data_IF_223007762585
#
_entry.id   IF_223007762585
#
_cell.length_a   1.000
_cell.length_b   1.000
_cell.length_c   1.000
_cell.angle_alpha   90.00
_cell.angle_beta   90.00
_cell.angle_gamma   90.00
#
_symmetry.space_group_name_H-M   'P 1'
#
loop_
_entity.id
_entity.type
_entity.pdbx_description
1 polymer ?
#
# COMPACT_ATOMS: atom_id res chain seq x y z
N UNK A 1 -8.63 -13.07 7.90
CA UNK A 1 -8.34 -13.67 6.75
C UNK A 1 -8.30 -12.18 5.09
N UNK A 2 -9.47 -11.39 5.29
CA UNK A 2 -9.94 -10.55 4.12
C UNK A 2 -7.81 -9.13 4.67
N UNK A 3 -8.00 -8.64 5.96
CA UNK A 3 -6.87 -8.21 6.19
C UNK A 3 -5.54 -9.06 6.07
N UNK A 4 -5.46 -9.98 6.19
CA UNK A 4 -4.50 -10.72 5.60
C UNK A 4 -3.95 -11.16 4.44
N UNK A 5 -5.27 -11.18 3.43
CA UNK A 5 -4.77 -11.49 2.36
C UNK A 5 -4.64 -9.50 1.58
N UNK A 6 -5.51 -8.47 2.17
CA UNK A 6 -5.13 -7.16 1.53
C UNK A 6 -3.25 -6.84 1.61
N UNK A 7 -3.26 -6.95 3.45
CA UNK A 7 -1.70 -7.26 3.51
C UNK A 7 -0.55 -7.75 2.97
N UNK A 8 -1.11 -9.12 2.24
CA UNK A 8 0.30 -9.66 1.22
C UNK A 8 -0.05 -8.85 0.11
N UNK A 9 -1.19 -8.26 -0.64
CA UNK A 9 -1.49 -8.28 -1.72
C UNK A 9 -0.23 -6.52 -1.99
N UNK A 10 -1.02 -5.84 -0.46
CA UNK A 10 0.28 -4.73 -0.76
C UNK A 10 1.79 -4.97 -0.35
N UNK A 11 2.35 -5.81 -0.15
CA UNK A 11 3.50 -6.24 0.16
C UNK A 11 4.40 -6.78 -1.19
N UNK A 12 3.60 -7.61 -1.90
CA UNK A 12 3.56 -7.93 -3.02
C UNK A 12 3.61 -7.04 -4.63
N UNK A 13 2.65 -6.16 -4.65
CA UNK A 13 2.52 -5.09 -5.51
C UNK A 13 3.65 -3.90 -5.31
N UNK A 14 3.64 -3.43 -4.05
CA UNK A 14 4.40 -2.38 -4.25
C UNK A 14 5.64 -2.30 -2.93
N UNK A 15 5.81 -3.51 -2.66
CA UNK A 15 6.99 -3.82 -1.67
C UNK A 15 7.97 -4.53 -2.02
N UNK A 16 7.79 -5.12 -3.34
CA UNK A 16 8.77 -5.72 -3.89
C UNK A 16 8.69 -7.56 -3.71
N UNK A 17 7.96 -7.56 -3.06
CA UNK A 17 7.74 -9.21 -2.62
C UNK A 17 8.53 -10.04 -2.06
N UNK A 18 9.34 -10.48 -3.02
CA UNK A 18 10.19 -11.55 -2.19
C UNK A 18 11.95 -11.03 -2.45
N UNK A 19 11.79 -9.83 -3.40
CA UNK A 19 12.95 -9.18 -3.59
C UNK A 19 13.63 -8.53 -1.54
N UNK A 20 14.38 -9.37 -0.90
CA UNK A 20 14.46 -9.01 0.18
C UNK A 20 16.30 -9.12 -0.01
N UNK A 21 17.16 -8.16 0.47
CA UNK A 21 18.57 -8.02 0.63
C UNK A 21 19.25 -9.36 0.96
N UNK A 22 20.14 -10.15 0.13
CA UNK A 22 20.84 -11.64 -0.06
C UNK A 22 21.41 -12.29 1.42
N UNK A 23 21.22 -11.37 2.61
CA UNK A 23 21.33 -12.14 3.92
C UNK A 23 20.47 -12.62 4.95
N UNK A 24 18.97 -12.35 4.24
CA UNK A 24 17.57 -13.39 4.87
C UNK A 24 17.11 -13.95 3.76
N UNK A 25 16.44 -15.24 4.18
CA UNK A 25 15.52 -16.06 3.36
C UNK A 25 14.54 -15.58 3.23
N UNK A 26 13.98 -15.13 1.97
CA UNK A 26 13.12 -14.44 1.23
C UNK A 26 11.70 -14.16 1.64
N UNK A 27 11.29 -15.36 2.52
CA UNK A 27 10.22 -15.92 3.05
C UNK A 27 9.68 -15.62 4.18
N UNK A 28 11.03 -14.93 5.08
CA UNK A 28 11.21 -14.36 6.61
C UNK A 28 10.92 -13.26 6.15
N UNK A 29 11.55 -12.16 5.09
CA UNK A 29 11.73 -11.01 4.93
C UNK A 29 9.87 -10.40 4.57
N UNK A 30 9.40 -11.11 3.99
CA UNK A 30 8.28 -11.24 3.23
C UNK A 30 6.99 -11.44 4.89
N UNK A 31 7.06 -12.13 5.27
CA UNK A 31 6.37 -12.60 6.87
C UNK A 31 6.63 -11.08 7.91
N UNK A 32 7.74 -10.48 7.74
CA UNK A 32 7.83 -9.44 8.60
C UNK A 32 7.16 -8.28 8.01
N UNK A 33 7.47 -8.30 6.97
CA UNK A 33 6.68 -6.85 5.73
C UNK A 33 5.17 -7.40 6.28
N UNK A 34 4.38 -8.40 6.11
CA UNK A 34 3.20 -8.98 6.52
C UNK A 34 2.83 -8.79 7.71
N UNK A 35 3.61 -8.66 8.38
CA UNK A 35 3.30 -8.61 9.65
C UNK A 35 3.53 -7.14 10.60
N UNK A 36 3.85 -6.36 10.13
CA UNK A 36 4.26 -4.91 10.41
C UNK A 36 2.72 -4.24 9.36
N UNK A 37 2.22 -4.71 8.49
CA UNK A 37 0.98 -4.13 8.20
C UNK A 37 -0.13 -4.68 8.70
N UNK A 38 -0.12 -5.75 8.86
CA UNK A 38 -1.41 -6.83 9.86
C UNK A 38 -1.46 -5.97 11.12
N UNK A 39 -0.62 -5.64 11.77
CA UNK A 39 -0.02 -4.51 13.13
C UNK A 39 -0.82 -3.18 12.74
N UNK A 40 -0.05 -2.46 11.80
CA UNK A 40 -0.26 -1.03 11.62
C UNK A 40 -1.97 -1.26 11.02
N UNK A 41 -2.56 -2.22 10.54
CA UNK A 41 -4.31 -2.16 10.12
C UNK A 41 -4.86 -2.92 11.70
N UNK A 42 -4.40 -3.64 12.63
CA UNK A 42 -4.70 -3.80 13.95
C UNK A 42 -5.12 -2.44 14.93
N UNK A 43 -3.79 -1.50 14.93
CA UNK A 43 -3.53 -0.36 15.25
C UNK A 43 -4.89 0.73 14.35
N UNK A 44 -4.97 0.85 13.48
CA UNK A 44 -5.88 1.63 12.87
C UNK A 44 -7.51 1.38 13.13
N UNK A 45 -7.58 0.05 12.99
CA UNK A 45 -8.91 -0.35 13.76
C UNK A 45 -8.87 0.45 15.48
N UNK A 46 -7.73 0.21 15.86
CA UNK A 46 -7.67 0.80 17.61
C UNK A 46 -7.84 2.12 17.43
N UNK A 47 -7.03 3.15 16.59
CA UNK A 47 -6.79 4.95 17.01
C UNK A 47 -8.80 4.72 15.73
N UNK A 48 -9.00 4.61 15.13
CA UNK A 48 -10.22 4.99 14.29
C UNK A 48 -11.36 5.02 14.91
N UNK A 49 -11.77 6.23 15.91
CA UNK A 49 -13.23 6.11 16.34
C UNK A 49 -14.28 6.56 15.35
N UNK A 50 -14.88 5.09 14.94
CA UNK A 50 -15.98 5.28 13.96
C UNK A 50 -16.10 6.37 12.84
N UNK A 51 -15.32 6.68 11.92
CA UNK A 51 -15.00 7.78 10.80
C UNK A 51 -16.22 7.37 10.25
N UNK A 52 -16.64 8.44 9.80
CA UNK A 52 -17.88 8.57 8.58
C UNK A 52 -17.96 7.99 7.14
N UNK A 53 -18.41 7.11 6.82
CA UNK A 53 -18.34 6.54 5.52
C UNK A 53 -18.40 8.12 4.33
N UNK A 54 -19.13 9.21 4.57
CA UNK A 54 -18.91 10.21 3.65
C UNK A 54 -17.74 11.47 3.83
N UNK A 55 -16.77 11.04 4.88
CA UNK A 55 -15.20 11.54 5.26
C UNK A 55 -14.51 11.31 4.34
N UNK A 56 -14.65 9.89 4.20
CA UNK A 56 -13.48 8.59 3.69
C UNK A 56 -13.96 8.70 2.02
N UNK A 57 -15.01 8.39 1.87
CA UNK A 57 -15.79 8.95 0.13
C UNK A 57 -15.03 10.40 -0.07
N UNK A 58 -15.16 11.53 0.47
CA UNK A 58 -14.62 12.54 0.16
C UNK A 58 -13.56 12.75 0.28
N UNK A 59 -12.47 11.95 0.70
CA UNK A 59 -10.99 12.04 0.61
C UNK A 59 -10.15 11.13 -0.48
N UNK A 60 -11.02 10.03 -0.58
CA UNK A 60 -11.31 9.23 -1.77
C UNK A 60 -11.50 9.89 -3.30
N UNK A 61 -12.53 10.63 -3.32
CA UNK A 61 -12.98 11.01 -4.44
C UNK A 61 -12.12 12.42 -4.55
N UNK A 62 -12.04 13.56 -3.96
CA UNK A 62 -10.89 14.83 -3.93
C UNK A 62 -9.99 14.47 -3.64
N UNK A 63 -8.96 13.66 -3.31
CA UNK A 63 -7.76 13.61 -2.89
C UNK A 63 -6.82 12.66 -3.67
N UNK A 64 -7.56 11.10 -3.23
CA UNK A 64 -6.75 10.40 -3.99
C UNK A 64 -6.93 9.97 -5.46
N UNK A 65 -8.16 10.35 -6.08
CA UNK A 65 -8.62 9.99 -7.38
C UNK A 65 -7.15 11.33 -8.33
N UNK A 66 -7.42 12.24 -8.08
CA UNK A 66 -6.91 13.34 -9.07
C UNK A 66 -4.92 13.33 -8.48
N UNK A 67 -4.65 12.56 -7.50
CA UNK A 67 -3.48 11.91 -6.87
C UNK A 67 -2.86 10.97 -7.77
N UNK A 68 -3.49 9.72 -8.02
CA UNK A 68 -3.46 8.57 -8.48
C UNK A 68 -3.27 9.15 -10.46
N UNK A 69 -4.10 9.74 -10.46
CA UNK A 69 -3.87 10.54 -12.39
C UNK A 69 -2.64 11.26 -12.64
N UNK A 70 -2.62 12.29 -11.22
CA UNK A 70 -0.93 12.81 -11.34
C UNK A 70 -0.04 11.68 -11.55
N UNK A 71 0.18 10.67 -10.47
CA UNK A 71 0.89 9.66 -10.76
C UNK A 71 1.07 8.94 -12.09
N UNK A 72 0.33 9.23 -12.79
CA UNK A 72 0.55 7.82 -13.80
C UNK A 72 0.64 8.90 -15.28
N UNK A 73 0.59 10.00 -14.89
CA UNK A 73 0.96 11.27 -15.86
C UNK A 73 2.06 11.46 -16.03
N UNK A 74 2.85 11.89 -14.30
CA UNK A 74 4.42 11.71 -14.50
C UNK A 74 4.95 10.72 -14.73
N UNK A 75 4.74 9.29 -14.57
CA UNK A 75 5.31 8.52 -14.61
C UNK A 75 5.30 8.17 -16.21
N UNK A 76 3.99 8.43 -16.72
CA UNK A 76 4.17 8.40 -18.41
C UNK A 76 4.99 9.65 -19.08
N UNK A 77 5.35 10.35 -18.59
CA UNK A 77 6.09 11.81 -18.64
C UNK A 77 7.60 11.28 -18.59
N UNK A 78 7.70 10.91 -17.87
CA UNK A 78 9.32 10.17 -17.03
C UNK A 78 9.47 9.32 -18.46
N UNK A 79 8.32 8.32 -18.88
CA UNK A 79 8.55 7.17 -19.61
C UNK A 79 9.45 7.55 -21.28
N UNK A 80 8.24 8.52 -21.82
CA UNK A 80 8.51 9.33 -22.96
C UNK A 80 9.34 10.24 -23.15
N UNK A 81 10.11 10.93 -21.80
CA UNK A 81 11.40 11.89 -21.91
C UNK A 81 12.49 11.02 -21.92
N UNK A 82 12.74 9.49 -21.23
CA UNK A 82 13.52 8.98 -21.05
C UNK A 82 14.13 8.20 -22.51
N UNK A 83 13.11 8.14 -23.90
CA UNK A 83 13.83 7.61 -24.88
C UNK A 83 13.88 8.50 -25.74
#
# INVERSE_FOLDING_TARGET
VGVTLISALIVTLFFGGWLGPDFLPPAVWFLIKMFIFILIFVLLRASLPRPRYDQLMGYGWKILLPLSLANILVTGAILLSGS
#
